data_IF_605928452963
#
_entry.id   IF_605928452963
#
_cell.length_a   1.000
_cell.length_b   1.000
_cell.length_c   1.000
_cell.angle_alpha   90.00
_cell.angle_beta   90.00
_cell.angle_gamma   90.00
#
_symmetry.space_group_name_H-M   'P 1'
#
loop_
_entity.id
_entity.type
_entity.pdbx_description
1 polymer ?
#
# COMPACT_ATOMS: atom_id res chain seq x y z
N UNK A 1 30.43 6.45 7.45
CA UNK A 1 30.25 6.86 6.13
C UNK A 1 30.24 7.51 5.23
N UNK A 2 30.71 8.30 4.61
CA UNK A 2 29.17 9.12 3.90
C UNK A 2 28.40 8.60 2.66
N UNK A 3 27.17 8.72 2.59
CA UNK A 3 26.64 7.74 1.26
C UNK A 3 26.86 8.25 0.32
N UNK A 4 27.18 7.55 -0.57
CA UNK A 4 27.37 7.97 -1.99
C UNK A 4 26.55 8.83 -2.57
N UNK A 5 26.46 9.76 -3.18
CA UNK A 5 25.39 10.63 -3.53
C UNK A 5 24.72 9.79 -5.23
N UNK A 6 25.05 8.56 -5.33
CA UNK A 6 23.51 7.74 -6.43
C UNK A 6 23.05 6.97 -5.15
N UNK A 7 23.28 7.23 -4.04
CA UNK A 7 22.79 6.24 -2.99
C UNK A 7 20.98 6.25 -2.97
N UNK A 8 20.25 7.70 -2.64
CA UNK A 8 19.12 7.57 -2.65
C UNK A 8 18.30 7.80 -4.38
N UNK A 9 18.91 8.32 -5.54
CA UNK A 9 18.37 8.20 -6.49
C UNK A 9 18.14 6.86 -7.22
N UNK A 10 19.22 5.85 -7.12
CA UNK A 10 19.06 4.47 -7.40
C UNK A 10 18.35 3.43 -6.10
N UNK A 11 17.63 4.39 -5.40
CA UNK A 11 16.61 3.19 -4.12
C UNK A 11 15.81 3.90 -4.81
N UNK A 12 15.06 4.73 -4.86
CA UNK A 12 14.41 5.09 -5.76
C UNK A 12 13.61 4.30 -6.71
N UNK A 13 14.52 4.32 -8.12
CA UNK A 13 14.55 4.05 -9.08
C UNK A 13 14.41 2.31 -8.78
N UNK A 14 14.98 1.80 -8.00
CA UNK A 14 14.56 0.11 -7.66
C UNK A 14 13.31 -0.18 -6.83
N UNK A 15 12.72 0.94 -6.11
CA UNK A 15 11.87 0.93 -5.10
C UNK A 15 10.63 0.99 -6.28
N UNK A 16 10.92 1.72 -7.23
CA UNK A 16 9.84 1.80 -8.77
C UNK A 16 10.43 0.43 -9.25
N UNK A 17 11.23 -0.48 -8.76
CA UNK A 17 10.63 -2.30 -9.84
C UNK A 17 11.53 -2.27 -10.93
N UNK A 18 12.69 -0.91 -10.43
CA UNK A 18 13.69 -1.13 -12.16
C UNK A 18 14.79 -2.05 -11.47
N UNK A 19 15.31 -2.60 -12.11
CA UNK A 19 16.70 -3.61 -12.14
C UNK A 19 18.08 -2.71 -11.17
N UNK A 20 18.99 -3.08 -10.92
CA UNK A 20 20.23 -2.43 -10.59
C UNK A 20 21.17 -2.16 -11.79
N UNK A 21 21.02 -2.56 -12.98
CA UNK A 21 21.27 -1.63 -13.95
C UNK A 21 20.57 -0.56 -14.93
N UNK A 22 19.28 -1.11 -14.92
CA UNK A 22 18.29 -0.06 -15.36
C UNK A 22 18.32 1.05 -14.43
N UNK A 23 18.29 1.34 -13.20
CA UNK A 23 18.35 2.17 -12.13
C UNK A 23 19.62 3.00 -12.63
N UNK A 24 21.00 2.09 -12.98
CA UNK A 24 22.19 3.36 -12.80
C UNK A 24 21.94 4.15 -14.38
N UNK A 25 21.70 3.19 -15.55
CA UNK A 25 21.25 4.19 -16.44
C UNK A 25 20.43 5.25 -16.64
N UNK A 26 19.26 5.12 -15.68
CA UNK A 26 18.09 6.78 -15.44
C UNK A 26 19.04 7.25 -14.24
N UNK A 27 19.88 7.35 -13.37
CA UNK A 27 20.81 7.76 -12.48
C UNK A 27 21.85 8.61 -13.15
N UNK A 28 22.36 8.00 -13.99
CA UNK A 28 23.56 8.62 -14.71
C UNK A 28 24.39 7.78 -13.86
N UNK A 29 24.59 7.03 -13.43
CA UNK A 29 26.08 6.17 -12.88
C UNK A 29 27.18 5.07 -13.12
N UNK A 30 27.52 4.39 -13.28
CA UNK A 30 28.52 3.69 -14.02
C UNK A 30 27.68 2.25 -12.80
N UNK A 31 27.39 1.19 -13.63
CA UNK A 31 27.26 -0.35 -13.34
C UNK A 31 27.77 -0.51 -12.16
N UNK A 32 28.91 -0.27 -12.08
CA UNK A 32 29.69 -1.05 -10.96
C UNK A 32 29.63 -0.47 -9.49
N UNK A 33 29.28 1.27 -9.82
CA UNK A 33 28.94 1.84 -8.64
C UNK A 33 27.79 1.51 -8.40
N UNK A 34 26.04 1.36 -9.17
CA UNK A 34 25.27 1.15 -8.54
C UNK A 34 25.01 -0.40 -8.04
N UNK A 35 25.92 -1.21 -8.55
CA UNK A 35 26.22 -2.60 -7.71
C UNK A 35 26.77 -2.46 -6.53
N UNK A 36 27.60 -1.79 -6.14
CA UNK A 36 28.34 -1.88 -5.02
C UNK A 36 27.48 -1.24 -4.10
N UNK A 37 26.83 0.32 -4.57
CA UNK A 37 25.42 0.50 -3.45
C UNK A 37 24.78 -0.53 -2.96
N UNK A 38 24.30 -1.14 -4.17
CA UNK A 38 23.55 -2.14 -4.11
C UNK A 38 23.28 -3.18 -2.85
N UNK A 39 24.78 -3.41 -2.59
CA UNK A 39 25.02 -4.28 -1.99
C UNK A 39 25.24 -4.21 -0.27
N UNK A 40 25.10 -2.60 0.12
CA UNK A 40 24.95 -2.16 1.25
C UNK A 40 23.73 -2.54 2.12
N UNK A 41 23.67 -3.07 3.06
CA UNK A 41 22.41 -3.39 3.79
C UNK A 41 21.62 -2.47 4.14
N UNK A 42 22.03 -0.94 4.43
CA UNK A 42 21.24 0.26 4.00
C UNK A 42 20.30 0.86 2.85
N UNK A 43 20.90 0.01 1.88
CA UNK A 43 20.24 0.47 0.29
C UNK A 43 19.04 -0.39 0.53
N UNK A 44 18.85 -1.43 0.82
CA UNK A 44 18.32 -2.43 0.79
C UNK A 44 16.87 -2.26 1.56
N UNK A 45 17.22 -1.39 3.16
CA UNK A 45 16.31 -0.95 3.86
C UNK A 45 15.69 -0.03 3.27
N UNK A 46 16.49 1.12 2.76
CA UNK A 46 15.99 2.25 1.92
C UNK A 46 14.89 1.96 1.01
N UNK A 47 15.26 0.65 0.27
CA UNK A 47 14.30 0.51 -0.89
C UNK A 47 13.16 0.06 -0.56
N UNK A 48 13.29 -1.03 0.52
CA UNK A 48 12.22 -1.61 1.22
C UNK A 48 11.09 -0.35 2.05
N UNK A 49 11.64 0.34 3.05
CA UNK A 49 10.92 1.99 3.24
C UNK A 49 9.98 2.84 2.40
N UNK A 50 11.06 3.11 1.24
CA UNK A 50 10.15 3.36 -0.23
C UNK A 50 9.09 3.28 -0.51
N UNK A 51 9.29 1.25 -0.51
CA UNK A 51 7.83 0.79 -1.06
C UNK A 51 7.15 1.04 0.09
N UNK A 52 7.45 0.52 1.02
CA UNK A 52 6.54 0.61 2.16
C UNK A 52 5.57 2.13 2.20
N UNK A 53 6.42 2.92 2.21
CA UNK A 53 5.48 4.52 2.08
C UNK A 53 4.77 4.65 0.67
N UNK A 54 5.61 4.30 -0.32
CA UNK A 54 4.56 4.02 -1.73
C UNK A 54 2.96 3.59 -1.60
N UNK A 55 2.79 2.01 -1.00
CA UNK A 55 2.17 0.91 -0.72
C UNK A 55 0.95 1.69 0.20
N UNK A 56 1.59 2.65 1.26
CA UNK A 56 0.50 2.97 2.11
C UNK A 56 0.01 4.25 1.65
N UNK A 57 0.41 4.82 0.92
CA UNK A 57 0.07 5.93 0.16
C UNK A 57 -1.23 5.73 -0.81
N UNK A 58 -0.61 4.35 -1.71
CA UNK A 58 -1.89 3.91 -2.21
C UNK A 58 -3.14 3.02 -1.92
N UNK A 59 -2.76 2.74 -0.98
CA UNK A 59 -3.97 2.20 0.03
C UNK A 59 -4.54 3.50 0.87
N UNK A 60 -4.10 4.50 1.41
CA UNK A 60 -5.03 5.49 1.47
C UNK A 60 -5.58 6.17 0.32
N UNK A 61 -5.17 5.66 -0.66
CA UNK A 61 -6.09 6.26 -2.55
C UNK A 61 -7.08 5.49 -2.27
N UNK A 62 -6.58 4.01 -2.16
CA UNK A 62 -7.80 3.91 -2.47
C UNK A 62 -8.65 3.41 -1.41
N UNK A 63 -8.98 4.05 0.09
CA UNK A 63 -9.79 3.83 0.87
C UNK A 63 -10.81 5.13 0.33
N UNK A 64 -9.78 6.24 -0.15
CA UNK A 64 -10.79 7.28 -0.34
C UNK A 64 -11.83 6.69 -1.68
N UNK A 65 -11.18 6.37 -2.76
CA UNK A 65 -12.19 5.96 -4.06
C UNK A 65 -12.96 4.65 -3.19
N UNK A 66 -12.72 3.97 -2.50
CA UNK A 66 -14.20 3.11 -1.82
C UNK A 66 -14.87 3.64 -1.22
N UNK A 67 -14.80 5.29 -0.56
CA UNK A 67 -15.45 5.72 0.12
C UNK A 67 -16.46 6.44 -0.85
N UNK A 68 -15.94 7.02 -1.95
CA UNK A 68 -16.90 7.41 -2.97
C UNK A 68 -17.93 6.35 -3.60
N UNK A 69 -17.30 5.05 -3.96
CA UNK A 69 -18.32 4.04 -4.76
C UNK A 69 -19.24 4.07 -3.33
N UNK A 70 -19.00 3.66 -1.95
CA UNK A 70 -20.59 3.60 -1.20
C UNK A 70 -21.49 4.72 -1.67
N UNK A 71 -20.99 5.98 -1.63
CA UNK A 71 -21.74 7.29 -1.82
C UNK A 71 -22.45 7.16 -2.91
N UNK A 72 -21.67 6.39 -4.61
CA UNK A 72 -22.24 6.36 -5.45
C UNK A 72 -23.62 4.84 -5.01
N UNK A 73 -23.21 4.24 -4.21
CA UNK A 73 -24.39 2.83 -4.34
C UNK A 73 -25.22 3.74 -3.15
N UNK A 74 -24.98 4.53 -2.49
CA UNK A 74 -26.35 5.39 -2.00
C UNK A 74 -26.96 6.00 -3.19
N UNK A 75 -26.45 6.68 -4.11
CA UNK A 75 -27.47 7.55 -4.70
C UNK A 75 -28.19 6.53 -5.70
N UNK A 76 -27.45 5.71 -6.33
CA UNK A 76 -28.03 4.65 -7.32
C UNK A 76 -29.14 3.80 -6.10
N UNK A 77 -29.92 3.82 -4.94
CA UNK A 77 -30.96 3.66 -4.91
C UNK A 77 -31.76 4.82 -4.12
N UNK A 78 -31.71 5.73 -4.71
CA UNK A 78 -32.92 6.74 -5.09
C UNK A 78 -34.10 5.88 -6.05
N UNK A 79 -35.20 6.38 -5.71
CA UNK A 79 -36.19 6.21 -6.44
C UNK A 79 -36.49 6.84 -8.28
N UNK A 80 -35.50 7.49 -8.25
CA UNK A 80 -35.75 8.18 -9.23
C UNK A 80 -34.87 7.22 -10.15
N UNK A 81 -34.34 6.52 -10.31
CA UNK A 81 -33.12 5.26 -10.56
C UNK A 81 -34.44 3.64 -11.01
N UNK A 82 -33.70 3.25 -12.02
CA UNK A 82 -34.36 2.42 -12.75
C UNK A 82 -34.31 1.23 -11.47
N UNK A 83 -35.75 0.36 -11.37
CA UNK A 83 -35.77 -0.66 -10.42
C UNK A 83 -34.90 -1.52 -10.46
N UNK A 84 -34.31 -1.99 -11.56
CA UNK A 84 -33.00 -2.95 -11.57
C UNK A 84 -31.75 -2.53 -11.11
N UNK A 85 -31.26 -1.32 -11.54
CA UNK A 85 -30.31 -0.67 -10.90
C UNK A 85 -30.30 -0.29 -9.25
N UNK A 86 -31.48 -0.12 -8.91
CA UNK A 86 -31.83 -0.29 -7.16
C UNK A 86 -31.85 -1.24 -6.74
N UNK A 87 -32.32 -2.47 -7.22
CA UNK A 87 -31.73 -3.58 -6.89
C UNK A 87 -30.39 -4.33 -6.57
N UNK A 88 -29.70 -3.56 -7.68
CA UNK A 88 -28.35 -4.38 -7.46
C UNK A 88 -27.58 -3.69 -6.74
N UNK A 89 -28.07 -2.31 -6.79
CA UNK A 89 -27.04 -1.20 -5.42
C UNK A 89 -27.40 -2.03 -4.02
N UNK A 90 -28.50 -2.38 -3.74
CA UNK A 90 -29.10 -3.16 -2.85
C UNK A 90 -28.20 -4.21 -2.18
N UNK A 91 -28.35 -5.17 -3.43
CA UNK A 91 -27.17 -6.55 -3.26
C UNK A 91 -25.57 -6.36 -2.94
N UNK A 92 -25.56 -4.83 -4.16
CA UNK A 92 -23.94 -4.91 -3.23
C UNK A 92 -23.66 -4.24 -2.51
N UNK A 93 -24.45 -3.34 -1.80
CA UNK A 93 -24.50 -3.12 -0.03
C UNK A 93 -24.55 -3.89 0.63
N UNK A 94 -25.61 -5.11 0.56
CA UNK A 94 -26.02 -5.79 2.03
C UNK A 94 -24.81 -6.87 1.38
N UNK A 95 -24.31 -7.38 0.25
CA UNK A 95 -23.13 -8.49 0.16
C UNK A 95 -21.68 -7.79 1.00
N UNK A 96 -21.58 -6.83 1.18
CA UNK A 96 -20.25 -6.13 1.55
C UNK A 96 -19.90 -5.71 2.97
N UNK A 97 -21.77 -5.58 3.07
CA UNK A 97 -22.14 -5.14 4.99
C UNK A 97 -21.27 -6.25 6.15
N UNK A 98 -21.68 -7.46 6.08
CA UNK A 98 -21.61 -8.73 6.26
C UNK A 98 -19.80 -9.15 6.46
N UNK A 99 -19.31 -8.90 5.69
CA UNK A 99 -17.18 -9.29 5.62
C UNK A 99 -16.88 -7.94 6.02
N UNK A 100 -17.37 -6.87 6.02
CA UNK A 100 -16.70 -5.87 6.82
C UNK A 100 -16.85 -5.48 8.50
N UNK A 101 -18.64 -5.88 8.76
CA UNK A 101 -18.34 -5.65 10.29
C UNK A 101 -17.35 -7.16 10.76
N UNK A 102 -17.36 -8.17 9.80
CA UNK A 102 -16.34 -9.44 10.50
C UNK A 102 -15.56 -8.74 10.70
N UNK A 103 -14.65 -8.12 9.35
CA UNK A 103 -13.32 -7.37 9.43
C UNK A 103 -12.70 -6.69 10.88
N UNK A 104 -14.06 -5.87 10.60
CA UNK A 104 -14.14 -4.74 11.98
C UNK A 104 -13.74 -5.22 13.26
N UNK A 105 -14.62 -6.22 13.35
CA UNK A 105 -14.56 -7.55 14.62
C UNK A 105 -13.10 -8.28 15.01
N UNK A 106 -12.77 -8.79 14.06
CA UNK A 106 -11.19 -9.07 13.91
C UNK A 106 -10.10 -8.13 14.00
N UNK A 107 -10.19 -7.02 13.41
CA UNK A 107 -9.18 -5.99 13.56
C UNK A 107 -8.97 -5.38 15.02
N UNK A 108 -10.75 -5.04 15.85
CA UNK A 108 -10.42 -4.88 16.84
C UNK A 108 -10.17 -5.69 18.16
N UNK A 109 -10.27 -7.26 17.95
CA UNK A 109 -9.90 -8.04 18.34
C UNK A 109 -8.34 -8.34 18.75
N UNK A 110 -7.89 -8.11 17.42
CA UNK A 110 -6.48 -7.84 17.35
C UNK A 110 -5.43 -6.88 18.03
N UNK A 111 -6.11 -5.59 17.74
CA UNK A 111 -5.63 -4.49 18.45
C UNK A 111 -5.72 -4.74 19.62
N UNK A 112 -6.78 -5.27 20.62
CA UNK A 112 -6.63 -6.07 22.13
C UNK A 112 -5.65 -6.76 22.57
N UNK A 113 -5.15 -7.76 21.44
CA UNK A 113 -4.52 -8.45 21.72
C UNK A 113 -2.78 -7.57 21.85
N UNK A 114 -2.64 -7.81 21.16
CA UNK A 114 -1.62 -6.60 20.58
C UNK A 114 -1.19 -5.44 22.10
N UNK A 115 -2.19 -4.87 22.72
CA UNK A 115 -2.15 -4.36 23.70
C UNK A 115 -1.97 -4.81 25.16
N UNK A 116 -2.44 -6.15 25.28
CA UNK A 116 -2.22 -6.70 26.46
C UNK A 116 -1.01 -8.03 26.33
N UNK A 117 -0.18 -8.40 25.26
CA UNK A 117 0.65 -9.13 25.34
C UNK A 117 1.81 -8.51 25.10
N UNK A 118 3.21 -9.21 25.42
CA UNK A 118 4.58 -8.82 25.64
C UNK A 118 4.60 -9.07 23.70
N UNK A 119 4.54 -7.60 23.31
CA UNK A 119 4.50 -7.42 22.03
C UNK A 119 5.32 -8.63 20.87
N UNK A 120 4.28 -9.86 20.33
CA UNK A 120 5.04 -10.61 19.53
C UNK A 120 6.55 -9.95 18.84
N UNK A 121 7.68 -10.16 19.10
CA UNK A 121 8.89 -9.57 18.33
C UNK A 121 8.55 -10.39 16.60
N UNK A 122 7.79 -10.13 16.32
CA UNK A 122 7.71 -10.38 14.49
C UNK A 122 9.29 -9.72 13.92
N UNK A 123 9.75 -10.77 13.85
CA UNK A 123 11.55 -10.95 13.35
C UNK A 123 11.31 -9.96 12.16
N UNK A 124 11.62 -8.74 12.15
CA UNK A 124 11.48 -8.05 10.89
C UNK A 124 13.22 -8.06 9.72
#
# INVERSE_FOLDING_TARGET
>A
MKKSKFFEPLAVAVAAGMTIKAASEVVNCAVSTAYAVSADDDFRRRVSAIRTEAVAGAVGRLSDMASRAVDTLGELLDASNDPPVRLNAAKAILGAVGPMAEFAELRARIDAIEATGPGLKVAR
#
